data_IF_752392403327
#
_entry.id   IF_752392403327
#
_cell.length_a   1.000
_cell.length_b   1.000
_cell.length_c   1.000
_cell.angle_alpha   90.00
_cell.angle_beta   90.00
_cell.angle_gamma   90.00
#
_symmetry.space_group_name_H-M   'P 1'
#
loop_
_entity.id
_entity.type
_entity.pdbx_description
1 polymer ?
#
# COMPACT_ATOMS: atom_id res chain seq x y z
N UNK A 1 -8.98 22.96 13.31
CA UNK A 1 -8.04 22.89 14.54
C UNK A 1 -6.71 22.23 13.72
N UNK A 2 -5.85 23.32 13.41
CA UNK A 2 -4.38 22.27 12.92
C UNK A 2 -3.85 21.56 14.25
N UNK A 3 -3.48 20.61 13.94
CA UNK A 3 -2.93 20.07 15.11
C UNK A 3 -1.48 20.07 15.17
N UNK A 4 -0.82 21.24 15.85
CA UNK A 4 0.81 21.46 15.84
C UNK A 4 1.67 20.52 16.32
N UNK A 5 0.74 19.65 17.21
CA UNK A 5 2.22 18.28 18.08
C UNK A 5 2.08 17.10 16.79
N UNK A 6 1.01 17.15 15.72
CA UNK A 6 0.98 15.96 14.96
C UNK A 6 1.71 16.44 13.75
N UNK A 7 2.58 17.38 13.53
CA UNK A 7 3.70 18.03 12.48
C UNK A 7 4.98 17.42 12.60
N UNK A 8 5.14 16.78 14.20
CA UNK A 8 6.55 16.00 14.25
C UNK A 8 7.39 15.32 13.34
N UNK A 9 8.35 14.65 13.41
CA UNK A 9 8.67 13.50 12.49
C UNK A 9 8.13 12.68 13.23
N UNK A 10 7.80 11.31 12.88
CA UNK A 10 7.68 10.12 13.48
C UNK A 10 8.83 9.67 14.42
N UNK A 11 9.58 9.66 14.42
CA UNK A 11 11.31 9.42 14.50
C UNK A 11 11.62 10.41 16.46
N UNK A 12 10.80 11.77 16.21
CA UNK A 12 10.65 12.31 17.26
C UNK A 12 9.58 11.89 18.31
N UNK A 13 8.46 11.95 17.99
CA UNK A 13 7.69 10.88 18.66
C UNK A 13 7.97 9.92 19.02
N UNK A 14 8.69 9.15 18.56
CA UNK A 14 9.02 7.58 18.66
C UNK A 14 9.62 7.34 20.71
N UNK A 15 9.33 6.62 21.21
CA UNK A 15 9.59 6.47 22.56
C UNK A 15 9.76 4.65 22.68
N UNK A 16 11.43 4.72 22.77
CA UNK A 16 11.89 3.14 23.12
C UNK A 16 10.55 2.04 23.64
N UNK A 17 10.98 1.03 23.37
CA UNK A 17 10.07 0.23 23.93
C UNK A 17 8.91 0.10 23.38
N UNK A 18 7.79 0.98 22.55
CA UNK A 18 6.66 1.61 22.20
C UNK A 18 6.28 0.12 20.50
N UNK A 19 5.02 0.21 20.97
CA UNK A 19 4.99 -0.62 19.93
C UNK A 19 3.07 -0.67 19.65
N UNK A 20 3.02 -0.14 18.02
CA UNK A 20 1.90 0.03 17.37
C UNK A 20 0.61 -1.16 17.28
N UNK A 21 0.99 -2.45 16.91
CA UNK A 21 0.25 -3.60 16.61
C UNK A 21 1.20 -4.35 17.42
N UNK A 22 0.28 -5.48 18.00
CA UNK A 22 1.27 -6.90 18.26
C UNK A 22 0.45 -8.13 17.57
N UNK A 23 0.91 -8.21 16.56
CA UNK A 23 0.79 -9.68 15.82
C UNK A 23 0.74 -10.55 16.44
N UNK A 24 -0.05 -11.49 16.30
CA UNK A 24 -0.66 -13.13 16.82
C UNK A 24 1.07 -13.53 16.93
N UNK A 25 0.88 -14.16 18.82
CA UNK A 25 2.03 -14.99 18.73
C UNK A 25 1.72 -16.50 17.54
N UNK A 26 3.07 -16.08 16.97
CA UNK A 26 3.08 -17.67 16.11
C UNK A 26 4.33 -18.52 17.02
N UNK A 27 3.32 -19.67 16.81
CA UNK A 27 3.95 -20.86 17.46
C UNK A 27 4.83 -21.17 16.84
N UNK A 28 5.05 -21.03 15.41
CA UNK A 28 6.77 -21.25 14.59
C UNK A 28 7.51 -20.54 14.79
N UNK A 29 7.80 -19.41 15.36
CA UNK A 29 8.31 -18.46 15.75
C UNK A 29 9.22 -17.97 17.14
N UNK A 30 9.99 -18.95 17.58
CA UNK A 30 10.09 -18.99 18.63
C UNK A 30 11.93 -18.54 19.21
N UNK A 31 12.63 -18.14 20.28
CA UNK A 31 13.77 -18.01 20.51
C UNK A 31 14.96 -18.55 19.48
N UNK A 32 14.78 -20.08 18.67
CA UNK A 32 15.46 -20.43 18.11
C UNK A 32 15.46 -20.19 16.42
N UNK A 33 14.22 -19.09 15.98
CA UNK A 33 14.17 -18.64 14.94
C UNK A 33 15.77 -18.28 14.35
N UNK A 34 16.57 -17.35 15.09
CA UNK A 34 17.54 -16.84 14.74
C UNK A 34 18.99 -17.77 14.32
N UNK A 35 18.65 -18.98 14.88
CA UNK A 35 19.17 -20.20 14.28
C UNK A 35 19.50 -20.59 13.17
N UNK A 36 18.53 -20.55 12.76
CA UNK A 36 18.55 -21.65 11.12
C UNK A 36 18.92 -20.76 10.08
N UNK A 37 20.00 -19.30 10.77
CA UNK A 37 20.48 -18.32 9.35
C UNK A 37 21.97 -18.63 9.78
N UNK A 38 23.13 -18.05 9.37
CA UNK A 38 24.28 -18.49 9.04
C UNK A 38 24.35 -16.69 9.91
N UNK A 39 25.47 -16.54 11.12
CA UNK A 39 25.53 -15.46 11.73
C UNK A 39 26.03 -13.86 10.57
N UNK A 40 26.48 -14.60 9.45
CA UNK A 40 27.05 -13.29 8.98
C UNK A 40 25.51 -13.24 7.70
N UNK A 41 24.49 -13.84 8.23
CA UNK A 41 23.21 -13.66 7.23
C UNK A 41 22.31 -11.93 8.00
N UNK A 42 22.83 -12.08 9.55
CA UNK A 42 21.82 -11.69 10.77
C UNK A 42 22.48 -10.75 10.70
N UNK A 43 21.55 -9.49 10.76
CA UNK A 43 21.89 -8.06 11.02
C UNK A 43 22.56 -7.70 12.68
N UNK A 44 22.85 -6.97 12.11
CA UNK A 44 24.10 -6.69 13.45
C UNK A 44 23.06 -5.84 15.03
N UNK A 45 21.89 -5.42 14.29
CA UNK A 45 20.86 -4.43 14.98
C UNK A 45 19.45 -4.41 14.31
N UNK A 46 18.38 -4.11 14.96
CA UNK A 46 17.22 -4.03 14.28
C UNK A 46 17.32 -2.62 13.54
N UNK A 47 16.69 -2.36 12.50
CA UNK A 47 17.05 -1.34 11.36
C UNK A 47 16.08 0.02 12.37
N UNK A 48 16.82 1.13 12.54
CA UNK A 48 15.84 1.93 12.46
C UNK A 48 14.81 2.77 13.09
N UNK A 49 13.68 1.92 13.15
CA UNK A 49 12.47 2.50 13.13
C UNK A 49 11.67 3.24 14.14
N UNK A 50 10.98 3.68 14.40
CA UNK A 50 10.60 4.24 15.27
C UNK A 50 9.36 3.89 16.27
N UNK A 51 9.42 4.03 17.36
CA UNK A 51 8.81 2.82 17.75
C UNK A 51 7.34 3.66 18.55
N UNK A 52 6.41 3.39 18.20
CA UNK A 52 5.23 4.20 18.09
C UNK A 52 3.72 3.32 18.39
N UNK A 53 3.41 4.27 18.82
CA UNK A 53 1.46 3.38 19.36
C UNK A 53 0.76 3.81 17.97
N UNK A 54 -0.20 2.75 17.91
CA UNK A 54 -0.97 2.92 17.26
C UNK A 54 -1.86 4.27 16.69
N UNK A 55 -2.05 4.87 17.88
CA UNK A 55 -2.88 6.30 18.07
C UNK A 55 -1.97 7.22 17.78
N UNK A 56 -0.49 7.09 17.35
CA UNK A 56 0.68 8.23 17.51
C UNK A 56 0.64 8.11 16.05
N UNK A 57 0.16 6.88 14.92
CA UNK A 57 0.57 6.42 13.81
C UNK A 57 -0.62 7.22 13.51
N UNK A 58 -1.44 6.78 13.46
CA UNK A 58 -3.02 7.46 12.64
C UNK A 58 -3.02 9.10 13.23
N UNK A 59 -2.97 9.46 14.47
CA UNK A 59 -2.90 10.95 14.12
C UNK A 59 -1.98 11.78 13.22
N UNK A 60 -0.80 11.13 13.49
CA UNK A 60 -0.13 11.73 12.63
C UNK A 60 -0.08 12.06 11.15
N UNK A 61 -0.54 10.70 10.67
CA UNK A 61 -0.60 10.58 9.00
C UNK A 61 -2.60 11.03 8.46
N UNK A 62 -3.48 11.12 9.49
CA UNK A 62 -4.54 11.60 9.51
C UNK A 62 -3.80 13.55 9.74
N UNK A 63 -2.86 14.03 10.23
CA UNK A 63 -2.98 15.47 10.56
C UNK A 63 -1.71 16.13 9.11
N UNK A 64 -1.00 14.84 8.93
CA UNK A 64 -0.28 15.20 7.59
C UNK A 64 -1.39 15.18 6.14
N UNK A 65 -2.51 14.43 6.14
CA UNK A 65 -2.98 14.82 4.92
C UNK A 65 -4.09 15.67 5.10
N UNK A 66 -4.10 16.58 6.06
CA UNK A 66 -4.72 17.44 6.35
C UNK A 66 -4.26 18.68 5.73
N UNK A 67 -3.06 18.52 5.94
CA UNK A 67 -1.61 19.28 5.52
C UNK A 67 -1.57 18.95 3.75
N UNK A 68 -1.96 18.78 2.85
CA UNK A 68 -1.77 18.39 1.85
C UNK A 68 -2.98 19.04 0.49
N UNK A 69 -3.07 19.47 -0.17
CA UNK A 69 -3.90 19.64 -1.03
C UNK A 69 -4.41 18.23 -1.91
N UNK A 70 -5.51 17.69 -2.24
CA UNK A 70 -5.80 16.52 -3.39
C UNK A 70 -7.12 17.09 -4.13
N UNK A 71 -7.00 16.48 -5.38
CA UNK A 71 -8.40 16.31 -5.94
C UNK A 71 -9.80 16.17 -5.57
N UNK A 72 -9.78 15.30 -4.44
CA UNK A 72 -10.71 14.86 -3.27
C UNK A 72 -11.48 16.52 -2.48
N UNK A 73 -10.04 17.54 -2.36
CA UNK A 73 -10.70 18.60 -1.94
C UNK A 73 -10.32 19.52 -2.47
N UNK A 74 -10.03 19.99 -3.10
CA UNK A 74 -9.18 21.24 -3.68
C UNK A 74 -9.48 21.26 -5.79
N UNK A 75 -10.31 22.25 -6.23
CA UNK A 75 -9.84 22.16 -7.67
C UNK A 75 -8.42 22.11 -7.84
N UNK A 76 -7.95 21.09 -9.00
CA UNK A 76 -6.35 21.08 -9.19
C UNK A 76 -5.97 20.89 -10.75
N UNK A 77 -5.97 22.32 -11.50
CA UNK A 77 -5.74 22.53 -13.00
C UNK A 77 -4.46 22.17 -13.49
N UNK A 78 -3.98 21.23 -12.71
CA UNK A 78 -2.53 20.80 -13.83
C UNK A 78 -2.46 20.53 -14.90
N UNK A 79 -2.09 20.87 -16.30
CA UNK A 79 -1.74 20.65 -17.58
C UNK A 79 -1.09 19.55 -17.67
N UNK A 80 -1.40 18.59 -18.63
CA UNK A 80 -0.64 17.25 -19.22
C UNK A 80 -1.21 16.01 -17.47
N UNK A 81 -1.76 16.57 -16.56
CA UNK A 81 -1.75 15.57 -15.48
C UNK A 81 -3.15 14.80 -15.47
N UNK A 82 -3.96 15.37 -16.05
CA UNK A 82 -5.46 15.11 -16.31
C UNK A 82 -6.03 14.87 -14.80
N UNK A 83 -5.85 15.38 -13.69
CA UNK A 83 -6.33 15.35 -12.80
C UNK A 83 -7.96 15.75 -12.71
N UNK A 84 -8.36 14.72 -12.83
CA UNK A 84 -9.94 14.31 -13.08
C UNK A 84 -10.84 13.49 -11.43
N UNK A 85 -11.58 13.11 -11.00
CA UNK A 85 -11.97 12.88 -10.19
C UNK A 85 -11.90 11.27 -10.28
N UNK A 86 -11.65 10.60 -8.88
CA UNK A 86 -10.98 9.37 -8.75
C UNK A 86 -12.58 8.36 -8.22
N UNK A 87 -13.45 7.76 -8.97
CA UNK A 87 -14.83 7.59 -8.04
C UNK A 87 -14.17 6.42 -7.28
N UNK A 88 -14.55 6.76 -5.88
CA UNK A 88 -14.60 5.95 -5.00
C UNK A 88 -15.02 4.46 -4.84
N UNK A 89 -16.13 4.46 -5.58
CA UNK A 89 -16.31 2.41 -5.85
C UNK A 89 -15.26 2.14 -7.07
N UNK A 90 -14.45 2.59 -7.37
CA UNK A 90 -12.72 1.82 -8.19
C UNK A 90 -12.04 1.26 -6.54
N UNK A 91 -11.95 1.80 -5.44
CA UNK A 91 -10.53 1.75 -4.68
C UNK A 91 -11.95 0.12 -3.82
N UNK A 92 -13.47 0.48 -3.83
CA UNK A 92 -14.14 -0.37 -3.39
C UNK A 92 -14.04 -1.57 -4.36
N UNK A 93 -13.65 -1.82 -5.74
CA UNK A 93 -13.69 -3.25 -6.24
C UNK A 93 -12.15 -3.40 -6.17
N UNK A 94 -10.98 -2.56 -6.70
CA UNK A 94 -9.99 -3.08 -5.91
C UNK A 94 -9.64 -3.65 -4.81
N UNK A 95 -10.14 -3.21 -3.89
CA UNK A 95 -10.00 -3.79 -2.43
C UNK A 95 -11.09 -5.03 -1.98
N UNK A 96 -11.21 -5.75 -3.26
CA UNK A 96 -12.65 -6.58 -2.86
C UNK A 96 -11.92 -8.36 -3.11
N UNK A 97 -11.99 -8.99 -1.73
CA UNK A 97 -11.65 -10.47 -1.79
C UNK A 97 -11.64 -11.17 -2.95
N UNK A 98 -10.77 -11.91 -3.29
CA UNK A 98 -10.63 -11.81 -4.79
C UNK A 98 -9.70 -11.44 -5.79
N UNK A 99 -9.41 -9.95 -5.23
CA UNK A 99 -8.13 -9.41 -6.01
C UNK A 99 -7.22 -8.41 -5.06
N UNK A 100 -8.00 -8.48 -4.19
CA UNK A 100 -6.59 -7.86 -3.05
C UNK A 100 -5.45 -8.60 -2.57
N UNK A 101 -6.27 -10.09 -2.55
CA UNK A 101 -5.36 -11.32 -2.25
C UNK A 101 -4.62 -12.42 -2.93
N UNK A 102 -4.59 -11.99 -4.27
CA UNK A 102 -3.91 -12.80 -5.51
C UNK A 102 -2.43 -13.02 -5.28
N UNK A 103 -2.23 -14.15 -5.48
CA UNK A 103 -0.77 -14.19 -5.66
C UNK A 103 -0.72 -14.03 -7.32
N UNK A 104 0.42 -13.66 -8.23
CA UNK A 104 0.79 -13.47 -9.18
C UNK A 104 0.88 -14.76 -9.87
N UNK A 105 1.30 -15.73 -9.27
CA UNK A 105 1.73 -17.17 -9.53
C UNK A 105 0.97 -18.14 -9.04
N UNK A 106 0.41 -17.65 -8.68
CA UNK A 106 -1.34 -18.88 -8.60
C UNK A 106 -1.48 -19.63 -9.14
N UNK A 107 -2.13 -20.86 -9.43
CA UNK A 107 -2.34 -21.84 -10.92
C UNK A 107 -4.02 -20.45 -11.72
N UNK A 108 -3.62 -20.38 -12.84
CA UNK A 108 -4.50 -19.66 -13.80
C UNK A 108 -5.90 -20.43 -13.51
N UNK A 109 -6.40 -21.53 -13.12
CA UNK A 109 -7.70 -21.87 -12.86
C UNK A 109 -7.96 -21.33 -11.96
N UNK A 110 -7.09 -21.05 -10.67
CA UNK A 110 -8.19 -20.20 -9.75
C UNK A 110 -8.27 -18.85 -10.15
N UNK A 111 -7.79 -18.14 -10.83
CA UNK A 111 -7.83 -16.80 -11.20
C UNK A 111 -8.67 -16.59 -12.68
N UNK A 112 -9.70 -17.03 -13.46
CA UNK A 112 -9.85 -17.02 -14.23
C UNK A 112 -10.90 -15.37 -14.52
N UNK A 113 -11.45 -14.93 -13.25
CA UNK A 113 -11.99 -13.27 -13.16
C UNK A 113 -11.41 -12.69 -13.63
N UNK A 114 -9.99 -12.55 -12.82
CA UNK A 114 -8.93 -11.11 -12.98
C UNK A 114 -8.38 -11.80 -14.50
N UNK A 115 -8.27 -12.71 -15.02
CA UNK A 115 -7.67 -13.19 -16.40
C UNK A 115 -8.63 -12.55 -17.53
N UNK A 116 -9.85 -12.75 -17.41
CA UNK A 116 -11.06 -12.24 -17.75
C UNK A 116 -11.15 -10.81 -18.13
N UNK A 117 -11.15 -10.20 -16.46
CA UNK A 117 -11.08 -8.70 -16.81
C UNK A 117 -9.78 -8.02 -17.44
N UNK A 118 -8.37 -8.64 -16.95
CA UNK A 118 -7.58 -8.09 -17.83
C UNK A 118 -7.32 -8.00 -19.54
N UNK A 119 -7.89 -9.52 -19.97
CA UNK A 119 -8.65 -9.67 -21.49
C UNK A 119 -9.30 -8.42 -22.05
N UNK A 120 -10.82 -8.35 -20.88
CA UNK A 120 -11.41 -7.19 -21.70
C UNK A 120 -10.67 -6.01 -21.91
N UNK A 121 -10.15 -5.44 -20.70
CA UNK A 121 -9.02 -4.04 -20.39
C UNK A 121 -8.06 -3.85 -21.91
N UNK A 122 -7.65 -4.97 -21.86
CA UNK A 122 -6.88 -4.99 -23.35
C UNK A 122 -7.69 -4.71 -24.46
N UNK A 123 -8.47 -5.20 -24.75
CA UNK A 123 -9.79 -5.31 -25.92
C UNK A 123 -9.69 -4.05 -25.91
N UNK A 124 -10.99 -3.11 -24.74
CA UNK A 124 -11.36 -1.94 -24.69
C UNK A 124 -9.94 -0.89 -24.78
N UNK A 125 -8.39 -0.90 -24.53
CA UNK A 125 -7.55 0.14 -25.21
C UNK A 125 -7.33 -0.44 -26.57
N UNK A 126 -6.64 -1.37 -26.77
CA UNK A 126 -6.87 -1.41 -28.57
C UNK A 126 -8.24 -0.96 -29.30
N UNK A 127 -9.24 -0.95 -28.72
CA UNK A 127 -10.74 -0.38 -29.52
C UNK A 127 -10.21 1.22 -29.36
N UNK A 128 -9.55 1.74 -28.15
CA UNK A 128 -9.94 2.74 -28.08
C UNK A 128 -8.70 3.58 -29.03
N UNK A 129 -7.25 3.00 -29.22
CA UNK A 129 -6.40 3.58 -29.39
C UNK A 129 -6.21 3.01 -31.16
N UNK A 130 -7.11 2.16 -30.86
CA UNK A 130 -6.99 2.02 -33.08
C UNK A 130 -5.65 1.04 -33.49
N UNK A 131 -4.79 -0.05 -31.67
CA UNK A 131 -3.58 -0.85 -31.89
C UNK A 131 -4.59 -2.35 -32.19
N UNK A 132 -3.46 -2.88 -32.90
CA UNK A 132 -3.96 -4.55 -33.29
C UNK A 132 -3.76 -5.20 -31.95
N UNK A 133 -2.76 -4.84 -30.83
CA UNK A 133 -2.80 -5.35 -30.17
C UNK A 133 -2.18 -4.37 -28.36
N UNK A 134 -2.55 -4.21 -27.20
CA UNK A 134 -2.32 -3.97 -26.19
C UNK A 134 -1.60 -4.59 -25.05
N UNK A 135 0.07 -4.46 -24.56
CA UNK A 135 0.35 -5.41 -23.45
C UNK A 135 -0.02 -4.40 -22.19
N UNK A 136 -0.32 -5.08 -21.19
CA UNK A 136 -0.76 -4.31 -19.28
C UNK A 136 0.20 -4.70 -18.90
N UNK A 137 1.58 -5.23 -19.39
CA UNK A 137 2.57 -5.10 -18.52
C UNK A 137 3.36 -4.14 -19.46
N UNK A 138 3.81 -3.05 -18.37
CA UNK A 138 4.43 -1.96 -18.97
C UNK A 138 5.54 -2.34 -19.53
N UNK A 139 6.16 -1.62 -20.34
CA UNK A 139 7.61 -1.77 -21.08
C UNK A 139 8.79 -1.16 -20.52
#
# INVERSE_FOLDING_TARGET
MRNRQATKLLFELARPGRRANRLPKSASVNSQFASRFDAAALADSPPPLPELSEGDVVRHFTNLSTQNMSVDTHFYPLGSCTMKYNPKRNERLASMPGIVDLHPKQDDASVQGVLELLWELQHYFAEISGLPAVSLQPA
#
